data_IF_581530429677
#
_entry.id   IF_581530429677
#
_cell.length_a   1.000
_cell.length_b   1.000
_cell.length_c   1.000
_cell.angle_alpha   90.00
_cell.angle_beta   90.00
_cell.angle_gamma   90.00
#
_symmetry.space_group_name_H-M   'P 1'
#
loop_
_entity.id
_entity.type
_entity.pdbx_description
1 polymer ?
#
# COMPACT_ATOMS: atom_id res chain seq x y z
N UNK A 1 -15.88 -1.97 3.28
CA UNK A 1 -16.54 -1.13 1.42
C UNK A 1 -15.22 -2.42 0.74
N UNK A 2 -14.09 -2.55 0.35
CA UNK A 2 -13.16 -3.12 0.05
C UNK A 2 -13.67 -4.57 -0.09
N UNK A 3 -13.74 -5.09 0.97
CA UNK A 3 -14.33 -6.72 0.68
C UNK A 3 -15.23 -6.72 -0.04
N UNK A 4 -16.25 -6.28 0.39
CA UNK A 4 -17.58 -6.15 -0.53
C UNK A 4 -17.74 -5.96 -2.12
N UNK A 5 -16.89 -4.85 -2.41
CA UNK A 5 -16.40 -4.44 -3.68
C UNK A 5 -15.66 -5.19 -4.44
N UNK A 6 -15.03 -6.15 -3.89
CA UNK A 6 -13.81 -6.99 -4.87
C UNK A 6 -14.60 -8.50 -4.73
N UNK A 7 -15.41 -8.56 -3.64
CA UNK A 7 -16.35 -9.88 -4.11
C UNK A 7 -17.27 -9.82 -5.38
N UNK A 8 -17.74 -8.82 -5.18
CA UNK A 8 -18.72 -8.56 -6.51
C UNK A 8 -18.04 -8.70 -7.39
N UNK A 9 -16.96 -8.31 -7.71
CA UNK A 9 -16.00 -8.14 -9.13
C UNK A 9 -15.67 -9.71 -9.41
N UNK A 10 -15.29 -11.18 -8.71
CA UNK A 10 -14.68 -12.26 -8.60
C UNK A 10 -15.45 -13.05 -7.29
N UNK A 11 -16.69 -13.20 -7.62
CA UNK A 11 -17.73 -13.76 -6.33
C UNK A 11 -17.34 -15.15 -6.38
N UNK A 12 -16.05 -16.26 -6.94
CA UNK A 12 -15.44 -17.06 -6.98
C UNK A 12 -15.00 -17.63 -5.72
N UNK A 13 -13.91 -16.33 -6.12
CA UNK A 13 -13.02 -15.79 -4.72
C UNK A 13 -13.12 -15.04 -3.01
N UNK A 14 -14.23 -15.66 -3.23
CA UNK A 14 -15.18 -14.84 -1.88
C UNK A 14 -14.45 -14.89 -0.36
N UNK A 15 -14.18 -16.41 -0.70
CA UNK A 15 -13.29 -17.06 0.53
C UNK A 15 -11.79 -16.24 0.74
N UNK A 16 -11.05 -15.98 -0.44
CA UNK A 16 -9.70 -15.75 -0.26
C UNK A 16 -9.43 -13.93 -0.14
N UNK A 17 -10.47 -13.19 -0.54
CA UNK A 17 -10.40 -11.98 -0.30
C UNK A 17 -11.28 -11.70 1.14
N UNK A 18 -11.65 -12.35 1.31
CA UNK A 18 -12.14 -12.95 2.86
C UNK A 18 -10.99 -12.99 4.25
N UNK A 19 -10.21 -13.71 3.74
CA UNK A 19 -9.21 -14.45 4.17
C UNK A 19 -8.20 -13.14 4.35
N UNK A 20 -8.00 -13.03 2.77
CA UNK A 20 -6.64 -11.65 3.01
C UNK A 20 -7.63 -10.47 3.95
N UNK A 21 -8.62 -9.90 3.43
CA UNK A 21 -9.47 -8.72 4.83
C UNK A 21 -9.44 -9.62 6.21
N UNK A 22 -9.89 -10.14 6.45
CA UNK A 22 -9.55 -11.19 7.83
C UNK A 22 -8.25 -10.53 8.79
N UNK A 23 -7.14 -11.38 7.86
CA UNK A 23 -5.83 -11.04 8.42
C UNK A 23 -5.56 -9.48 8.80
N UNK A 24 -5.90 -8.93 7.17
CA UNK A 24 -5.06 -7.34 7.64
C UNK A 24 -6.00 -6.47 8.70
N UNK A 25 -7.19 -7.09 8.97
CA UNK A 25 -8.42 -6.23 9.87
C UNK A 25 -7.45 -6.60 11.14
N UNK A 26 -6.98 -7.69 11.32
CA UNK A 26 -6.00 -8.20 12.93
C UNK A 26 -4.82 -8.00 12.86
N UNK A 27 -4.40 -7.48 11.89
CA UNK A 27 -2.50 -6.65 11.81
C UNK A 27 -3.15 -5.12 12.29
N UNK A 28 -4.10 -4.37 11.74
CA UNK A 28 -4.33 -3.46 12.13
C UNK A 28 -3.94 -2.65 13.88
N UNK A 29 -4.48 -3.06 14.96
CA UNK A 29 -4.19 -3.26 16.25
C UNK A 29 -3.09 -2.57 16.50
N UNK A 30 -1.66 -3.40 15.81
CA UNK A 30 -0.75 -3.48 16.21
C UNK A 30 -0.12 -1.89 15.90
N UNK A 31 -0.78 -0.73 14.86
CA UNK A 31 -0.44 0.09 14.60
C UNK A 31 -0.90 1.33 15.48
N UNK A 32 -1.68 0.33 16.29
CA UNK A 32 -2.58 1.81 17.21
C UNK A 32 -1.42 2.43 18.52
N UNK A 33 -0.55 1.18 18.59
CA UNK A 33 0.84 1.25 19.17
C UNK A 33 1.92 2.36 19.04
N UNK A 34 2.07 2.58 17.93
CA UNK A 34 2.45 4.47 16.77
C UNK A 34 1.94 5.44 17.23
N UNK A 35 3.04 6.46 16.99
CA UNK A 35 2.85 7.73 17.17
C UNK A 35 1.75 8.15 15.89
N UNK A 36 0.87 9.14 16.09
CA UNK A 36 0.11 9.44 14.65
C UNK A 36 1.16 10.76 14.40
N UNK A 37 1.17 10.89 12.77
CA UNK A 37 1.66 11.62 12.18
C UNK A 37 0.08 12.26 11.29
N UNK A 38 0.67 13.29 10.50
CA UNK A 38 0.12 13.59 9.19
C UNK A 38 0.42 12.88 7.98
N UNK A 39 -0.67 12.69 7.24
CA UNK A 39 -0.08 11.77 6.37
C UNK A 39 -0.64 12.27 5.03
N UNK A 40 -0.12 12.04 4.07
CA UNK A 40 -0.85 12.23 2.25
C UNK A 40 -2.28 11.67 2.11
N UNK A 41 -2.21 10.20 2.57
CA UNK A 41 -3.52 8.92 2.57
C UNK A 41 -3.56 8.90 0.93
N UNK A 42 -2.73 9.22 0.15
CA UNK A 42 -2.74 8.29 -0.89
C UNK A 42 -1.64 8.36 -1.35
N UNK A 43 -0.37 8.46 -1.43
CA UNK A 43 0.88 8.31 -1.82
C UNK A 43 1.07 7.39 -2.32
N UNK A 44 1.51 8.11 -3.78
CA UNK A 44 1.72 7.40 -5.20
C UNK A 44 2.86 8.13 -5.60
N UNK A 45 3.42 7.37 -7.31
CA UNK A 45 4.08 8.62 -7.76
C UNK A 45 4.11 9.07 -8.48
N UNK A 46 2.54 9.02 -9.03
CA UNK A 46 1.85 10.30 -9.97
C UNK A 46 1.46 11.59 -8.73
N UNK A 47 1.74 11.42 -7.65
CA UNK A 47 1.55 12.78 -6.57
C UNK A 47 2.99 13.21 -6.46
N UNK A 48 3.95 12.89 -6.64
CA UNK A 48 5.19 13.84 -6.81
C UNK A 48 5.78 14.57 -8.32
N UNK A 49 5.30 15.59 -8.10
CA UNK A 49 6.11 16.54 -9.73
C UNK A 49 7.46 16.72 -9.33
N UNK A 50 8.17 16.88 -10.47
CA UNK A 50 9.47 17.60 -10.34
C UNK A 50 9.61 18.50 -11.02
N UNK A 51 10.09 19.57 -10.13
CA UNK A 51 10.14 21.15 -10.45
C UNK A 51 11.68 21.52 -10.43
N UNK A 52 12.61 21.05 -11.52
CA UNK A 52 14.23 21.51 -11.50
C UNK A 52 14.65 20.11 -10.70
N UNK A 53 15.47 20.52 -10.08
CA UNK A 53 15.92 19.17 -8.75
C UNK A 53 14.95 18.83 -7.81
N UNK A 54 13.57 19.59 -7.63
CA UNK A 54 12.87 19.86 -6.85
C UNK A 54 11.97 18.81 -6.39
N UNK A 55 11.11 18.13 -5.77
CA UNK A 55 9.76 16.93 -5.75
C UNK A 55 9.09 17.79 -5.04
N UNK A 56 7.68 18.25 -5.81
CA UNK A 56 6.59 18.43 -5.22
C UNK A 56 5.80 17.10 -4.74
N UNK A 57 5.31 17.23 -3.63
CA UNK A 57 3.62 16.49 -3.48
C UNK A 57 2.80 17.28 -3.70
N UNK A 58 1.61 16.97 -4.40
CA UNK A 58 0.15 17.66 -4.50
C UNK A 58 -0.97 16.69 -4.18
N UNK A 59 -1.78 16.86 -4.69
CA UNK A 59 -3.24 15.90 -4.53
C UNK A 59 -3.26 15.29 -2.62
N UNK A 60 -3.33 16.50 -1.62
CA UNK A 60 -3.40 16.62 -0.44
C UNK A 60 -5.04 16.21 -0.25
N UNK A 61 -5.89 15.94 -0.66
CA UNK A 61 -7.53 15.72 -0.81
C UNK A 61 -7.74 14.36 0.24
N UNK A 62 -7.06 13.94 0.65
CA UNK A 62 -7.12 12.69 1.60
C UNK A 62 -6.18 12.60 2.36
N UNK A 63 -5.48 13.79 2.89
CA UNK A 63 -4.34 13.94 4.23
C UNK A 63 -5.10 14.16 5.51
N UNK A 64 -4.73 13.60 6.13
CA UNK A 64 -5.43 13.40 7.82
C UNK A 64 -4.16 12.73 8.38
N UNK A 65 -4.55 12.75 9.54
CA UNK A 65 -3.97 11.98 10.92
C UNK A 65 -3.94 10.19 11.00
N UNK A 66 -3.05 9.69 10.96
CA UNK A 66 -2.93 8.17 11.03
C UNK A 66 -1.22 8.09 11.24
N UNK A 67 -0.86 6.81 10.95
CA UNK A 67 0.18 6.24 11.23
C UNK A 67 1.24 6.04 9.93
N UNK A 68 2.57 6.78 10.31
CA UNK A 68 3.87 7.23 8.71
C UNK A 68 3.81 5.86 7.97
N UNK A 69 3.60 4.39 8.17
CA UNK A 69 3.99 3.18 7.84
C UNK A 69 2.74 3.11 6.65
N UNK A 70 1.54 3.53 6.77
CA UNK A 70 0.42 3.57 5.64
C UNK A 70 1.07 4.34 4.67
N UNK A 71 1.45 5.00 4.79
CA UNK A 71 2.30 6.24 3.69
C UNK A 71 3.21 5.60 2.89
N UNK A 72 4.27 5.62 3.92
CA UNK A 72 5.24 4.80 3.43
C UNK A 72 5.30 3.27 2.87
N UNK A 73 4.55 2.52 3.40
CA UNK A 73 3.66 1.15 2.97
C UNK A 73 2.89 1.05 1.33
N UNK A 74 1.80 2.61 1.11
CA UNK A 74 1.35 2.84 -0.29
C UNK A 74 2.77 2.94 -1.11
N UNK A 75 3.19 3.78 -1.00
CA UNK A 75 4.26 4.44 -2.03
C UNK A 75 5.11 2.93 -2.29
N UNK A 76 6.00 2.28 -1.41
CA UNK A 76 6.51 1.56 -1.85
C UNK A 76 5.97 0.56 -2.74
N UNK A 77 4.79 0.05 -2.53
CA UNK A 77 4.02 -0.73 -3.13
C UNK A 77 3.43 -0.56 -4.59
N UNK A 78 3.15 0.78 -4.94
CA UNK A 78 3.42 2.05 -6.00
C UNK A 78 4.71 1.53 -6.91
N UNK A 79 5.50 1.37 -5.74
CA UNK A 79 7.00 1.35 -6.62
C UNK A 79 7.27 0.06 -7.00
N UNK A 80 6.80 -1.09 -6.12
CA UNK A 80 6.70 -2.48 -6.64
C UNK A 80 5.90 -2.98 -7.44
N UNK A 81 5.01 -2.33 -7.80
CA UNK A 81 3.73 -2.66 -8.74
C UNK A 81 4.14 -2.04 -10.08
N UNK A 82 4.98 -1.10 -10.09
CA UNK A 82 5.71 -0.48 -11.35
C UNK A 82 7.18 -1.06 -12.04
N UNK A 83 7.35 -1.89 -11.21
CA UNK A 83 8.57 -2.43 -11.17
C UNK A 83 9.68 -1.87 -11.19
N UNK A 84 9.57 -0.81 -10.28
CA UNK A 84 10.83 0.18 -9.78
C UNK A 84 12.18 -0.94 -8.69
N UNK A 85 13.35 -0.53 -8.70
CA UNK A 85 14.04 -1.63 -8.59
C UNK A 85 14.18 -1.77 -7.33
N UNK A 86 14.44 -2.85 -6.72
CA UNK A 86 14.81 -3.05 -5.06
C UNK A 86 15.83 -1.77 -4.36
N UNK A 87 16.67 -1.69 -5.47
CA UNK A 87 18.09 -0.44 -4.38
C UNK A 87 16.94 1.01 -4.40
N UNK A 88 16.18 1.21 -5.58
CA UNK A 88 15.38 2.71 -5.42
C UNK A 88 14.34 2.73 -4.67
N UNK A 89 13.82 1.34 -4.01
CA UNK A 89 12.89 1.24 -2.82
C UNK A 89 13.64 1.30 -2.06
N UNK A 90 14.42 0.99 -1.71
CA UNK A 90 15.41 0.99 -0.41
C UNK A 90 16.20 2.82 -0.17
N UNK A 91 16.18 3.20 -1.14
CA UNK A 91 16.85 4.42 -1.26
C UNK A 91 15.64 5.25 -0.40
N UNK A 92 14.92 5.10 -1.36
CA UNK A 92 13.20 6.01 -0.15
C UNK A 92 13.12 5.38 0.81
N UNK A 93 13.07 4.57 1.34
CA UNK A 93 12.91 3.58 2.80
C UNK A 93 14.22 4.87 3.96
N UNK A 94 15.46 4.17 3.36
CA UNK A 94 16.65 5.26 3.88
C UNK A 94 16.26 6.56 3.98
N UNK A 95 16.03 7.35 3.05
CA UNK A 95 15.50 8.71 2.79
C UNK A 95 14.32 9.05 3.63
N UNK A 96 13.35 8.24 3.77
CA UNK A 96 12.23 8.45 4.47
C UNK A 96 12.91 8.34 6.10
N UNK A 97 13.42 7.56 6.26
CA UNK A 97 13.90 6.98 7.84
C UNK A 97 14.89 7.99 8.41
N UNK A 98 16.13 8.40 7.65
CA UNK A 98 16.77 9.58 8.20
C UNK A 98 15.98 10.82 8.35
N UNK A 99 15.45 11.47 7.47
CA UNK A 99 14.16 13.03 7.92
C UNK A 99 13.13 12.51 8.82
N UNK A 100 12.69 11.49 8.87
CA UNK A 100 12.19 10.95 9.99
C UNK A 100 12.41 10.93 11.50
N UNK A 101 11.64 11.90 12.25
CA UNK A 101 12.44 11.40 14.34
C UNK A 101 12.14 9.99 14.61
N UNK A 102 11.69 9.06 13.96
CA UNK A 102 11.63 7.67 14.74
C UNK A 102 12.24 7.14 13.05
N UNK A 103 12.64 5.96 12.97
CA UNK A 103 12.55 4.88 11.83
C UNK A 103 11.26 4.51 11.91
N UNK A 104 10.41 3.97 10.58
CA UNK A 104 9.46 3.30 10.45
C UNK A 104 9.60 1.80 10.59
N UNK A 105 8.78 0.97 11.93
CA UNK A 105 8.94 -0.04 11.97
C UNK A 105 8.70 -0.74 10.34
N UNK A 106 9.69 -2.06 10.02
CA UNK A 106 9.60 -2.75 8.70
C UNK A 106 8.08 -3.41 8.60
N UNK A 107 7.61 -4.20 9.83
CA UNK A 107 6.44 -4.89 10.20
C UNK A 107 5.35 -4.30 9.55
N UNK A 108 5.29 -2.94 10.36
CA UNK A 108 4.28 -2.03 9.69
C UNK A 108 4.07 -1.33 8.70
N UNK A 109 5.14 -1.14 7.95
CA UNK A 109 5.35 -1.03 6.72
C UNK A 109 4.73 -1.87 5.93
N UNK A 110 4.93 -3.29 5.90
CA UNK A 110 4.36 -4.81 5.72
C UNK A 110 2.70 -4.55 5.60
N UNK A 111 2.35 -4.05 6.78
CA UNK A 111 0.75 -4.00 6.96
C UNK A 111 0.26 -2.81 6.02
N UNK A 112 1.42 -1.65 5.70
CA UNK A 112 0.84 -0.57 5.23
C UNK A 112 0.54 -1.11 3.23
N UNK A 113 1.98 -1.91 2.81
CA UNK A 113 1.67 -2.45 1.71
C UNK A 113 0.63 -3.68 1.55
N UNK A 114 -0.01 -4.10 2.48
CA UNK A 114 -0.80 -5.02 2.52
C UNK A 114 -2.41 -4.00 2.14
N UNK A 115 -2.29 -2.82 2.94
CA UNK A 115 -3.48 -2.30 2.94
C UNK A 115 -3.58 -1.72 1.26
N UNK A 116 -2.27 -1.30 1.15
CA UNK A 116 -2.24 -0.40 -0.24
C UNK A 116 -2.50 -1.70 -1.65
N UNK A 117 -2.00 -2.72 -1.50
CA UNK A 117 -1.99 -4.50 -2.33
C UNK A 117 -3.84 -4.14 -2.67
N UNK A 118 -4.52 -4.50 -1.83
CA UNK A 118 -6.42 -4.59 -1.56
C UNK A 118 -6.49 -3.35 -2.07
N UNK A 119 -6.38 -2.34 -1.92
CA UNK A 119 -7.29 -0.90 -2.09
C UNK A 119 -6.31 -0.70 -3.82
N UNK A 120 -5.76 -0.89 -4.68
CA UNK A 120 -5.22 -0.92 -5.35
C UNK A 120 -5.84 -1.99 -6.14
N UNK A 121 -6.15 -3.32 -5.83
CA UNK A 121 -6.51 -4.49 -6.82
C UNK A 121 -7.69 -4.79 -7.89
N UNK A 122 -8.48 -3.16 -7.58
CA UNK A 122 -9.47 -2.96 -8.87
C UNK A 122 -9.14 -2.09 -9.48
N UNK A 123 -8.00 -1.37 -9.93
CA UNK A 123 -7.41 -0.12 -10.79
C UNK A 123 -7.31 -1.31 -11.69
N UNK A 124 -6.88 -2.18 -11.98
CA UNK A 124 -6.62 -2.89 -13.51
C UNK A 124 -8.06 -2.54 -14.12
N UNK A 125 -9.10 -3.16 -13.62
CA UNK A 125 -10.35 -2.69 -14.13
C UNK A 125 -11.08 -1.61 -14.34
N UNK A 126 -10.74 -0.85 -13.82
CA UNK A 126 -10.84 0.63 -14.14
C UNK A 126 -10.20 1.07 -15.21
N UNK A 127 -8.80 0.64 -15.69
CA UNK A 127 -8.30 1.21 -16.69
C UNK A 127 -8.46 0.35 -17.89
N UNK A 128 -9.51 -0.59 -17.42
CA UNK A 128 -10.19 -1.46 -18.78
C UNK A 128 -9.04 -2.78 -19.27
N UNK A 129 -8.12 -3.06 -18.18
CA UNK A 129 -6.75 -4.00 -18.89
C UNK A 129 -7.93 -5.25 -18.79
N UNK A 130 -7.63 -6.36 -19.58
CA UNK A 130 -8.14 -7.37 -20.43
C UNK A 130 -7.57 -8.09 -18.85
N UNK A 131 -6.33 -8.48 -18.51
CA UNK A 131 -5.94 -9.21 -17.55
C UNK A 131 -6.86 -9.15 -16.11
N UNK A 132 -7.45 -8.04 -15.66
CA UNK A 132 -7.77 -7.61 -14.86
C UNK A 132 -7.85 -8.35 -13.21
N UNK A 133 -8.57 -9.16 -13.92
CA UNK A 133 -9.03 -10.68 -13.28
C UNK A 133 -7.62 -11.06 -12.40
N UNK A 134 -6.80 -11.47 -13.01
CA UNK A 134 -5.87 -11.80 -12.71
C UNK A 134 -4.69 -11.16 -11.88
N UNK A 135 -4.61 -10.35 -12.00
CA UNK A 135 -3.90 -8.83 -11.62
C UNK A 135 -4.84 -8.62 -10.20
N UNK A 136 -6.21 -8.57 -10.08
CA UNK A 136 -6.87 -8.12 -8.72
C UNK A 136 -6.70 -9.45 -7.70
N UNK A 137 -6.47 -10.77 -8.63
CA UNK A 137 -6.21 -11.83 -7.61
C UNK A 137 -4.54 -11.45 -6.93
N UNK A 138 -4.00 -11.35 -7.73
CA UNK A 138 -2.33 -11.43 -7.71
C UNK A 138 -1.66 -10.04 -6.66
N UNK A 139 -3.03 -9.13 -6.56
CA UNK A 139 -3.41 -8.16 -5.35
C UNK A 139 -3.67 -8.48 -4.12
N UNK A 140 -4.92 -9.90 -4.34
CA UNK A 140 -5.36 -10.39 -2.98
C UNK A 140 -3.87 -11.28 -2.24
N UNK A 141 -3.36 -11.98 -3.41
CA UNK A 141 -2.22 -13.04 -2.84
C UNK A 141 -1.14 -12.24 -2.32
N UNK A 142 -0.69 -11.36 -3.10
CA UNK A 142 0.65 -10.28 -2.26
C UNK A 142 0.15 -9.32 -0.78
N UNK A 143 -1.28 -9.03 -0.89
CA UNK A 143 -1.93 -8.83 0.74
C UNK A 143 -1.48 -9.66 1.71
N UNK A 144 -1.78 -10.78 1.65
CA UNK A 144 -1.59 -12.17 2.18
C UNK A 144 -0.46 -12.46 2.53
N UNK A 145 0.72 -12.49 1.32
CA UNK A 145 2.11 -13.11 1.47
C UNK A 145 2.67 -11.67 2.47
N UNK A 146 2.77 -10.19 2.78
CA UNK A 146 2.74 -9.04 3.14
C UNK A 146 2.85 -9.82 4.53
N UNK A 147 1.50 -9.85 5.28
CA UNK A 147 1.06 -10.24 6.79
C UNK A 147 1.57 -11.15 6.99
N UNK A 148 2.03 -12.49 6.57
CA UNK A 148 2.65 -13.22 6.62
C UNK A 148 4.04 -13.63 6.83
N UNK A 149 4.70 -11.95 6.63
CA UNK A 149 5.86 -12.18 6.62
C UNK A 149 7.00 -12.90 5.68
N UNK A 150 6.42 -13.16 4.63
CA UNK A 150 7.38 -13.87 3.32
C UNK A 150 7.65 -12.46 2.19
N UNK A 151 8.96 -11.88 2.67
CA UNK A 151 9.76 -10.88 2.32
C UNK A 151 10.52 -11.58 0.47
N UNK A 152 10.25 -12.27 -0.03
CA UNK A 152 10.67 -12.29 -1.60
C UNK A 152 10.51 -11.40 -2.17
#
# INVERSE_FOLDING_TARGET
PIRSDLTRLVPQQETEIGEACDALISAIPDLSLQPSSLLHGDLHLDQILIEGDRPLLVDFDRAGRGYSCLDVGSFLEDLHSRGVTPEAQAAFEHGYNSMSGSPVDRGHVMIGRAMASLRRASEPLRELDPDWRSKLLASVETCQRYLEGDHR
#
